data_IF_678466064662
#
_entry.id   IF_678466064662
#
_cell.length_a   1.000
_cell.length_b   1.000
_cell.length_c   1.000
_cell.angle_alpha   90.00
_cell.angle_beta   90.00
_cell.angle_gamma   90.00
#
_symmetry.space_group_name_H-M   'P 1'
#
loop_
_entity.id
_entity.type
_entity.pdbx_description
1 polymer ?
#
# COMPACT_ATOMS: atom_id res chain seq x y z
N UNK A 1 19.15 -31.41 8.45
CA UNK A 1 17.90 -30.17 8.56
C UNK A 1 18.54 -29.39 7.81
N UNK A 2 17.89 -28.42 6.94
CA UNK A 2 18.22 -27.37 6.09
C UNK A 2 18.08 -25.71 7.03
N UNK A 3 18.95 -25.43 6.48
CA UNK A 3 18.85 -23.77 7.13
C UNK A 3 17.56 -23.38 7.35
N UNK A 4 16.62 -23.28 6.27
CA UNK A 4 14.95 -22.88 6.16
C UNK A 4 14.70 -24.02 7.38
N UNK A 5 14.68 -25.35 7.19
CA UNK A 5 14.15 -26.26 8.24
C UNK A 5 14.31 -25.64 9.96
N UNK A 6 15.62 -25.31 10.07
CA UNK A 6 16.32 -24.59 11.55
C UNK A 6 15.68 -23.36 11.86
N UNK A 7 15.48 -22.52 10.86
CA UNK A 7 14.50 -21.09 10.76
C UNK A 7 13.17 -21.01 11.50
N UNK A 8 12.21 -22.30 10.81
CA UNK A 8 11.16 -22.70 10.79
C UNK A 8 10.89 -23.29 12.42
N UNK A 9 11.52 -23.90 12.72
CA UNK A 9 11.97 -24.78 13.96
C UNK A 9 12.12 -23.62 15.06
N UNK A 10 12.83 -22.71 14.78
CA UNK A 10 12.85 -21.25 15.61
C UNK A 10 11.74 -20.28 16.05
N UNK A 11 11.21 -20.35 14.52
CA UNK A 11 9.88 -19.68 15.14
C UNK A 11 8.90 -20.82 15.95
N UNK A 12 8.64 -21.93 15.73
CA UNK A 12 8.04 -22.79 16.70
C UNK A 12 8.22 -22.02 17.69
N UNK A 13 9.84 -22.57 18.53
CA UNK A 13 10.10 -22.20 20.02
C UNK A 13 9.97 -20.70 20.54
N UNK A 14 10.32 -19.75 19.21
CA UNK A 14 10.21 -18.73 19.71
C UNK A 14 8.79 -17.65 19.66
N UNK A 15 8.42 -17.77 18.70
CA UNK A 15 6.89 -16.88 18.37
C UNK A 15 5.73 -16.86 19.55
N UNK A 16 5.10 -16.45 19.46
CA UNK A 16 3.71 -16.29 20.32
C UNK A 16 2.71 -17.94 19.74
N UNK A 17 2.20 -18.19 20.49
CA UNK A 17 1.34 -19.63 20.12
C UNK A 17 0.32 -18.73 19.05
N UNK A 18 -0.32 -17.40 18.95
CA UNK A 18 -0.77 -17.05 17.95
C UNK A 18 -0.23 -16.63 16.71
N UNK A 19 0.85 -16.72 16.69
CA UNK A 19 1.81 -16.10 15.22
C UNK A 19 1.42 -16.69 14.21
N UNK A 20 1.52 -16.97 12.77
CA UNK A 20 1.67 -17.55 11.88
C UNK A 20 3.14 -18.12 11.18
N UNK A 21 3.38 -19.65 11.88
CA UNK A 21 4.52 -19.79 11.19
C UNK A 21 4.51 -20.40 9.48
N UNK A 22 5.55 -20.22 9.33
CA UNK A 22 6.03 -20.78 8.17
C UNK A 22 5.88 -21.72 7.88
N UNK A 23 6.27 -23.09 8.33
CA UNK A 23 5.67 -24.34 8.13
C UNK A 23 4.71 -24.36 8.09
N UNK A 24 3.71 -23.70 8.62
CA UNK A 24 2.18 -23.87 9.04
C UNK A 24 1.34 -23.15 7.23
N UNK A 25 2.26 -22.50 6.69
CA UNK A 25 1.21 -21.67 5.44
C UNK A 25 0.80 -22.35 4.91
N UNK A 26 -0.59 -21.69 4.13
CA UNK A 26 -1.43 -22.49 3.48
C UNK A 26 -1.00 -22.75 2.11
N UNK A 27 0.84 -22.10 1.77
CA UNK A 27 1.07 -22.73 1.03
C UNK A 27 0.86 -21.68 -0.09
N UNK A 28 1.54 -21.92 -1.74
CA UNK A 28 1.34 -20.90 -2.92
C UNK A 28 0.12 -21.80 -3.50
N UNK A 29 -0.36 -21.04 -4.87
CA UNK A 29 -1.56 -22.14 -5.93
C UNK A 29 -0.75 -22.67 -7.00
N UNK A 30 0.85 -22.12 -7.26
CA UNK A 30 1.65 -23.08 -8.33
C UNK A 30 2.53 -23.61 -7.19
N UNK A 31 2.98 -25.03 -6.91
CA UNK A 31 4.08 -25.91 -6.10
C UNK A 31 4.96 -25.51 -6.62
N UNK A 32 6.24 -25.12 -5.76
CA UNK A 32 7.42 -24.94 -6.23
C UNK A 32 8.72 -25.42 -5.13
N UNK A 33 9.69 -26.05 -5.23
CA UNK A 33 10.54 -26.32 -4.44
C UNK A 33 10.93 -25.65 -3.38
N UNK A 34 10.58 -26.08 -2.55
CA UNK A 34 11.19 -25.19 -0.93
C UNK A 34 12.76 -24.92 -1.04
N UNK A 35 13.00 -23.49 -0.70
CA UNK A 35 14.37 -22.89 -0.43
C UNK A 35 15.31 -24.12 0.73
N UNK A 36 16.13 -23.80 0.43
CA UNK A 36 17.13 -24.65 1.64
C UNK A 36 18.12 -23.81 3.00
N UNK A 37 17.70 -22.17 2.19
CA UNK A 37 18.08 -21.04 2.98
C UNK A 37 16.37 -20.54 3.84
N UNK A 38 16.04 -19.92 3.05
CA UNK A 38 15.10 -18.96 3.27
C UNK A 38 13.44 -19.67 3.87
N UNK A 39 12.57 -19.32 5.07
CA UNK A 39 11.33 -19.78 4.75
C UNK A 39 10.51 -18.94 3.90
N UNK A 40 9.44 -19.29 3.71
CA UNK A 40 8.40 -19.14 2.38
C UNK A 40 8.14 -17.73 2.75
N UNK A 41 7.75 -17.30 4.07
CA UNK A 41 7.31 -15.49 3.72
C UNK A 41 8.88 -14.56 3.36
N UNK A 42 9.61 -14.98 3.89
CA UNK A 42 11.04 -14.27 3.88
C UNK A 42 11.29 -14.10 2.16
N UNK A 43 10.88 -15.62 1.65
CA UNK A 43 10.92 -15.74 -0.17
C UNK A 43 10.15 -14.57 -0.38
N UNK A 44 8.67 -14.17 -0.18
CA UNK A 44 7.42 -13.69 -0.69
C UNK A 44 8.13 -12.19 -0.35
N UNK A 45 9.05 -11.73 0.61
CA UNK A 45 9.15 -10.30 0.60
C UNK A 45 10.20 -10.22 -0.27
N UNK A 46 11.29 -10.81 -0.34
CA UNK A 46 12.28 -10.73 -1.78
C UNK A 46 11.74 -10.59 -2.68
N UNK A 47 10.42 -11.30 -3.16
CA UNK A 47 9.97 -11.14 -4.55
C UNK A 47 9.14 -9.50 -4.84
N UNK A 48 8.99 -9.75 -3.87
CA UNK A 48 8.15 -8.31 -3.84
C UNK A 48 8.86 -7.08 -3.86
N UNK A 49 10.03 -6.99 -2.78
CA UNK A 49 10.89 -6.00 -3.42
C UNK A 49 12.13 -5.65 -4.37
N UNK A 50 12.20 -7.27 -5.07
CA UNK A 50 13.07 -6.95 -6.27
C UNK A 50 11.92 -6.86 -7.63
N UNK A 51 10.41 -6.85 -7.60
CA UNK A 51 9.34 -6.99 -8.30
C UNK A 51 9.52 -5.45 -9.39
N UNK A 52 8.77 -5.34 -10.31
CA UNK A 52 9.15 -3.87 -11.10
C UNK A 52 7.65 -3.29 -10.49
N UNK A 53 6.82 -3.48 -10.12
CA UNK A 53 6.18 -2.68 -9.16
C UNK A 53 6.46 -1.90 -7.86
N UNK A 54 6.90 -2.41 -7.31
CA UNK A 54 7.65 -1.94 -5.79
C UNK A 54 8.61 -0.90 -6.61
N UNK A 55 9.37 -0.98 -7.39
CA UNK A 55 10.45 -0.18 -7.51
C UNK A 55 9.64 1.35 -8.24
N UNK A 56 8.29 1.08 -9.13
CA UNK A 56 7.29 2.07 -9.53
C UNK A 56 7.11 2.99 -8.57
N UNK A 57 6.84 2.29 -6.82
CA UNK A 57 6.26 3.07 -5.75
C UNK A 57 7.44 4.43 -5.43
N UNK A 58 9.04 4.83 -5.80
CA UNK A 58 9.25 5.13 -5.62
C UNK A 58 8.80 6.65 -6.43
N UNK A 59 8.24 6.69 -7.68
CA UNK A 59 7.69 7.89 -8.70
C UNK A 59 5.99 7.53 -8.82
N UNK A 60 5.63 7.63 -7.53
CA UNK A 60 4.04 7.42 -7.31
C UNK A 60 4.06 8.35 -5.99
N UNK A 61 3.48 9.91 -6.45
CA UNK A 61 3.37 10.30 -5.12
C UNK A 61 2.01 9.87 -4.17
N UNK A 62 2.32 9.80 -2.76
CA UNK A 62 1.27 9.38 -1.60
C UNK A 62 0.18 10.61 -1.65
N UNK A 63 0.20 11.96 -1.63
CA UNK A 63 -0.50 12.86 -1.35
C UNK A 63 -0.72 14.07 -2.50
N UNK A 64 -1.64 14.89 -2.69
CA UNK A 64 -1.39 16.18 -3.48
C UNK A 64 -1.30 17.58 -3.20
N UNK A 65 -0.86 17.42 -1.76
CA UNK A 65 -0.84 18.77 -1.46
C UNK A 65 1.05 18.63 -1.08
N UNK A 66 2.01 18.57 -1.90
CA UNK A 66 3.01 18.95 -2.28
C UNK A 66 3.60 20.39 -2.47
N UNK A 67 4.07 20.82 -0.81
CA UNK A 67 4.59 22.01 -1.15
C UNK A 67 5.89 22.13 -2.31
N UNK A 68 6.45 23.61 -2.77
CA UNK A 68 7.77 23.29 -3.32
C UNK A 68 8.91 22.67 -2.55
N UNK A 69 9.50 22.04 -3.38
CA UNK A 69 10.91 21.30 -3.13
C UNK A 69 11.04 19.99 -3.37
N UNK A 70 12.58 19.64 -2.37
CA UNK A 70 13.34 18.54 -2.95
C UNK A 70 13.00 17.21 -2.11
N UNK A 71 12.14 17.29 -0.75
CA UNK A 71 11.50 16.60 0.39
C UNK A 71 10.31 15.85 -0.41
N UNK A 72 10.16 15.15 -1.31
CA UNK A 72 8.75 14.47 -1.63
C UNK A 72 8.55 13.25 -1.18
N UNK A 73 7.42 12.74 -0.39
CA UNK A 73 6.88 12.13 -0.63
C UNK A 73 6.23 10.73 -0.67
N UNK A 74 6.69 9.75 -1.10
CA UNK A 74 6.81 8.75 -2.45
C UNK A 74 5.84 7.36 -1.28
N UNK A 75 4.51 6.88 -2.52
CA UNK A 75 4.35 5.42 -2.06
C UNK A 75 5.40 4.50 -1.33
N UNK A 76 6.62 5.04 -1.71
CA UNK A 76 7.94 4.06 -1.49
C UNK A 76 7.93 4.02 -0.16
N UNK A 77 8.03 5.43 0.51
CA UNK A 77 9.13 5.86 1.71
C UNK A 77 7.51 5.30 2.77
N UNK A 78 6.08 6.01 2.33
CA UNK A 78 4.82 5.36 2.99
C UNK A 78 5.50 3.70 3.69
N UNK A 79 5.58 2.79 2.63
CA UNK A 79 5.67 1.90 2.33
C UNK A 79 6.48 1.55 3.54
N UNK A 80 7.62 1.95 3.69
CA UNK A 80 8.51 1.78 3.92
C UNK A 80 8.69 1.85 6.03
N UNK A 81 8.00 2.83 5.69
CA UNK A 81 7.78 3.34 7.39
C UNK A 81 6.54 2.40 7.81
N UNK A 82 5.38 2.04 7.42
CA UNK A 82 4.47 1.29 7.52
C UNK A 82 4.90 -0.55 7.90
N UNK A 83 6.08 -0.73 7.15
CA UNK A 83 6.99 -1.80 6.94
C UNK A 83 7.65 -1.69 8.87
N UNK A 84 8.18 -0.73 8.56
CA UNK A 84 9.02 -0.13 10.06
C UNK A 84 8.45 -0.47 10.92
N UNK A 85 6.74 0.77 11.27
CA UNK A 85 6.23 0.19 12.10
C UNK A 85 5.70 -0.85 12.58
N UNK A 86 5.17 -1.79 11.31
CA UNK A 86 4.36 -2.46 11.56
C UNK A 86 5.63 -3.93 12.73
N UNK A 87 6.64 -4.08 11.81
CA UNK A 87 7.80 -4.85 12.47
C UNK A 87 7.79 -4.28 13.93
N UNK A 88 8.11 -3.15 14.22
CA UNK A 88 8.18 -2.81 15.35
C UNK A 88 7.01 -3.88 16.68
N UNK A 89 5.78 -3.64 16.07
CA UNK A 89 4.50 -4.10 16.66
C UNK A 89 4.77 -5.34 16.67
N UNK A 90 5.07 -5.91 15.76
CA UNK A 90 4.79 -7.96 15.70
C UNK A 90 6.11 -8.41 16.30
N UNK A 91 7.39 -7.74 16.49
CA UNK A 91 8.58 -8.63 17.39
C UNK A 91 8.61 -8.40 18.76
N UNK A 92 7.64 -6.99 18.94
CA UNK A 92 6.96 -6.71 20.35
C UNK A 92 6.30 -8.41 20.72
N UNK A 93 6.01 -8.07 20.18
CA UNK A 93 4.84 -9.15 19.74
C UNK A 93 4.71 -10.57 20.03
N UNK A 94 6.20 -10.76 19.41
CA UNK A 94 6.52 -12.41 18.90
C UNK A 94 5.85 -13.02 17.55
N UNK A 95 5.45 -11.96 16.88
CA UNK A 95 4.85 -12.54 15.45
C UNK A 95 5.72 -12.38 15.02
N UNK A 96 5.25 -13.25 13.61
CA UNK A 96 6.19 -13.63 12.20
C UNK A 96 6.43 -12.35 11.67
N UNK A 97 7.54 -11.62 11.68
CA UNK A 97 8.14 -10.50 11.25
C UNK A 97 8.60 -10.25 9.77
N UNK A 98 8.67 -11.37 9.19
CA UNK A 98 9.20 -11.84 7.79
C UNK A 98 7.39 -11.77 7.04
N UNK A 99 6.36 -12.18 7.18
CA UNK A 99 4.77 -11.99 7.15
C UNK A 99 4.24 -10.42 7.45
N UNK A 100 4.83 -9.92 8.21
CA UNK A 100 4.40 -8.66 8.09
C UNK A 100 5.31 -7.54 7.32
N UNK A 101 6.38 -8.14 7.44
CA UNK A 101 7.27 -7.24 6.21
C UNK A 101 6.67 -7.84 4.68
N UNK A 102 6.39 -8.42 4.37
CA UNK A 102 6.10 -9.03 3.08
C UNK A 102 4.77 -8.39 2.94
N UNK A 103 3.66 -8.30 4.01
CA UNK A 103 2.12 -7.64 3.13
C UNK A 103 2.32 -6.12 3.22
N UNK A 104 3.45 -5.71 4.49
CA UNK A 104 3.20 -4.38 4.32
C UNK A 104 4.12 -3.76 2.95
N UNK A 105 5.03 -4.40 2.34
CA UNK A 105 5.65 -4.12 1.17
C UNK A 105 4.69 -4.25 -0.08
N UNK A 106 3.86 -5.18 0.32
CA UNK A 106 2.91 -5.77 -0.87
C UNK A 106 1.58 -4.92 -0.89
N UNK A 107 1.27 -3.75 -0.04
CA UNK A 107 -0.19 -3.63 0.29
C UNK A 107 -0.29 -2.63 -0.83
N UNK A 108 0.86 -1.95 -1.28
CA UNK A 108 0.43 -0.10 -2.29
C UNK A 108 0.45 -1.00 -3.29
N UNK A 109 0.84 -1.70 -3.94
CA UNK A 109 1.69 -2.41 -5.64
C UNK A 109 0.29 -2.14 -6.65
N UNK A 110 -0.58 -1.75 -5.93
CA UNK A 110 -1.70 -1.70 -6.89
C UNK A 110 -2.26 -0.21 -7.26
N UNK A 111 -1.76 0.99 -6.40
CA UNK A 111 -2.08 2.11 -6.32
C UNK A 111 -1.94 2.70 -7.82
N UNK A 112 -2.63 3.43 -8.70
CA UNK A 112 -3.05 4.01 -9.79
C UNK A 112 -1.68 5.51 -9.36
N UNK A 113 -1.49 5.71 -10.96
CA UNK A 113 -0.55 7.13 -10.54
C UNK A 113 -1.69 7.96 -9.80
N UNK A 114 -1.02 9.47 -9.35
CA UNK A 114 -1.90 10.36 -8.01
C UNK A 114 -3.27 9.70 -7.06
N UNK A 115 -2.65 8.61 -6.69
CA UNK A 115 -3.21 8.13 -5.76
C UNK A 115 -4.47 7.66 -5.77
N UNK A 116 -5.37 8.41 -4.75
CA UNK A 116 -6.45 7.74 -4.62
C UNK A 116 -7.22 9.31 -5.96
N UNK A 117 -6.72 10.00 -6.41
CA UNK A 117 -7.29 10.70 -7.53
C UNK A 117 -7.55 9.90 -8.70
N UNK A 118 -6.09 8.90 -9.05
CA UNK A 118 -6.40 8.13 -9.87
C UNK A 118 -7.32 6.99 -9.88
N UNK A 119 -7.41 6.42 -8.26
CA UNK A 119 -8.19 5.55 -8.00
C UNK A 119 -9.75 5.67 -8.59
N UNK A 120 -9.87 6.89 -8.10
CA UNK A 120 -11.79 7.27 -8.13
C UNK A 120 -11.98 7.47 -9.93
N UNK A 121 -10.72 7.59 -10.77
CA UNK A 121 -10.86 7.99 -12.39
C UNK A 121 -11.43 6.54 -12.66
N UNK A 122 -10.15 5.70 -12.42
CA UNK A 122 -10.14 4.26 -13.26
C UNK A 122 -11.81 3.92 -12.57
N UNK A 123 -12.30 3.79 -11.60
CA UNK A 123 -13.66 3.32 -11.05
C UNK A 123 -14.44 3.43 -11.71
N UNK A 124 -14.85 5.22 -11.86
CA UNK A 124 -15.54 5.67 -12.65
C UNK A 124 -16.03 5.24 -14.12
N UNK A 125 -14.48 4.98 -14.52
CA UNK A 125 -14.55 4.68 -16.52
C UNK A 125 -14.68 3.22 -16.75
N UNK A 126 -13.97 2.18 -15.56
CA UNK A 126 -13.98 1.10 -15.38
C UNK A 126 -14.91 0.13 -15.34
N UNK A 127 -15.87 -0.13 -15.99
CA UNK A 127 -16.72 -1.08 -15.56
C UNK A 127 -17.26 -2.22 -15.12
N UNK A 128 -15.83 -2.91 -14.95
CA UNK A 128 -15.54 -3.55 -13.88
C UNK A 128 -15.30 -3.33 -12.19
N UNK A 129 -15.18 -1.51 -12.13
CA UNK A 129 -14.18 -1.03 -10.75
C UNK A 129 -12.95 -0.94 -10.91
N UNK A 130 -12.83 -0.65 -9.65
CA UNK A 130 -11.26 -0.51 -9.65
C UNK A 130 -11.12 -0.21 -8.30
N UNK A 131 -10.21 -1.05 -7.55
CA UNK A 131 -9.84 -1.26 -5.93
C UNK A 131 -8.39 -1.32 -6.07
N UNK A 132 -7.57 0.07 -5.07
CA UNK A 132 -6.36 -0.22 -5.15
C UNK A 132 -5.71 -1.63 -4.37
N UNK A 133 -6.51 -2.76 -3.31
CA UNK A 133 -5.75 -3.51 -2.49
C UNK A 133 -6.49 -4.88 -3.70
N UNK A 134 -7.37 -4.50 -4.29
CA UNK A 134 -7.61 -5.44 -5.09
C UNK A 134 -6.50 -6.10 -6.35
N UNK A 135 -6.07 -4.65 -6.90
CA UNK A 135 -5.00 -4.45 -7.86
C UNK A 135 -3.70 -4.85 -6.95
N UNK A 136 -3.26 -4.65 -6.15
CA UNK A 136 -2.55 -4.50 -5.57
C UNK A 136 -2.00 -6.32 -5.84
N UNK A 137 -3.00 -7.18 -5.23
CA UNK A 137 -3.36 -8.81 -5.07
C UNK A 137 -3.52 -9.46 -6.32
N UNK A 138 -4.25 -8.57 -7.54
CA UNK A 138 -3.91 -9.38 -9.38
C UNK A 138 -2.58 -8.68 -9.78
N UNK A 139 -1.42 -7.61 -9.22
CA UNK A 139 0.11 -7.47 -9.59
C UNK A 139 0.49 -8.68 -9.27
N UNK A 140 0.60 -8.81 -7.81
CA UNK A 140 1.49 -9.98 -7.07
C UNK A 140 1.25 -11.34 -7.98
N UNK A 141 -0.38 -11.70 -8.57
CA UNK A 141 -0.79 -12.88 -8.78
C UNK A 141 -0.82 -13.13 -10.14
N UNK A 142 -0.66 -11.78 -11.26
CA UNK A 142 -1.40 -11.83 -12.04
C UNK A 142 0.21 -11.26 -13.49
N UNK A 143 0.15 -9.94 -12.84
CA UNK A 143 0.37 -9.19 -13.85
C UNK A 143 2.27 -9.04 -13.53
N UNK A 144 2.95 -9.28 -12.43
CA UNK A 144 4.14 -9.19 -12.36
C UNK A 144 5.13 -10.47 -13.41
N UNK A 145 5.95 -10.32 -13.34
CA UNK A 145 6.78 -11.75 -14.39
C UNK A 145 6.23 -11.57 -16.03
N UNK A 146 6.18 -10.52 -16.31
CA UNK A 146 5.16 -10.66 -17.90
C UNK A 146 4.44 -11.70 -17.88
N UNK A 147 3.00 -11.34 -16.90
CA UNK A 147 1.85 -12.13 -16.89
C UNK A 147 1.82 -13.27 -15.75
N UNK A 148 2.89 -13.99 -15.25
CA UNK A 148 3.04 -15.41 -14.20
C UNK A 148 2.75 -14.54 -12.74
N UNK A 149 2.98 -13.81 -12.24
CA UNK A 149 3.26 -13.25 -11.42
C UNK A 149 4.06 -13.17 -10.61
N UNK A 150 3.92 -13.89 -9.10
CA UNK A 150 4.90 -13.43 -8.18
C UNK A 150 5.03 -14.98 -7.35
N UNK A 151 3.89 -15.64 -7.04
CA UNK A 151 3.21 -16.98 -6.66
C UNK A 151 3.46 -16.59 -5.30
N UNK A 152 2.94 -15.60 -4.47
CA UNK A 152 3.38 -15.28 -3.38
C UNK A 152 2.23 -16.27 -2.66
N UNK A 153 2.70 -16.37 -1.14
CA UNK A 153 1.79 -17.54 -0.29
C UNK A 153 0.65 -16.87 -0.05
N UNK A 154 -0.31 -17.77 0.37
CA UNK A 154 -1.85 -17.17 0.44
C UNK A 154 -1.96 -16.14 1.73
N UNK A 155 -1.18 -15.99 2.83
CA UNK A 155 -1.23 -15.02 3.83
C UNK A 155 -1.11 -14.02 3.72
N UNK A 156 0.58 -13.73 2.57
CA UNK A 156 0.76 -12.40 1.95
C UNK A 156 -0.35 -12.04 1.20
N UNK A 157 -1.27 -12.74 0.31
CA UNK A 157 -2.23 -12.25 -0.62
C UNK A 157 -3.22 -11.68 0.12
N UNK A 158 -3.66 -12.41 1.33
CA UNK A 158 -4.67 -12.47 2.35
C UNK A 158 -4.57 -10.70 2.76
N UNK A 159 -3.21 -10.62 3.46
CA UNK A 159 -2.97 -9.34 4.18
C UNK A 159 -2.98 -8.02 3.16
N UNK A 160 -2.30 -8.54 1.94
CA UNK A 160 -2.69 -7.57 0.92
C UNK A 160 -3.70 -6.81 0.59
N UNK A 161 -4.76 -8.49 0.64
CA UNK A 161 -5.87 -7.72 0.36
C UNK A 161 -6.97 -7.25 1.25
N UNK A 162 -6.45 -7.27 2.51
CA UNK A 162 -7.76 -7.23 3.33
C UNK A 162 -7.07 -5.91 4.58
N UNK A 163 -6.13 -5.67 4.17
CA UNK A 163 -5.33 -4.24 4.89
C UNK A 163 -6.33 -2.98 4.85
N UNK A 164 -7.26 -3.16 4.01
CA UNK A 164 -8.55 -1.54 4.25
C UNK A 164 -8.90 -1.49 5.37
N UNK A 165 -10.00 -0.75 5.66
CA UNK A 165 -10.66 -0.85 6.98
C UNK A 165 -11.65 -1.74 7.03
N UNK A 166 -12.79 -1.65 5.54
CA UNK A 166 -13.49 -2.28 5.44
C UNK A 166 -13.53 -4.00 5.85
N UNK A 167 -12.40 -4.52 5.86
CA UNK A 167 -12.27 -5.54 5.74
C UNK A 167 -11.17 -6.21 6.49
N UNK A 168 -10.76 -7.52 7.40
CA UNK A 168 -10.03 -7.94 8.02
C UNK A 168 -9.03 -9.20 7.90
N UNK A 169 -8.04 -8.94 8.10
CA UNK A 169 -6.92 -10.23 7.47
C UNK A 169 -7.02 -11.52 8.28
N UNK A 170 -6.54 -12.51 7.56
CA UNK A 170 -6.75 -13.61 8.38
C UNK A 170 -5.74 -14.01 9.64
N UNK A 171 -4.64 -13.37 9.60
CA UNK A 171 -3.42 -13.21 10.66
C UNK A 171 -3.56 -11.87 11.29
N UNK A 172 -2.47 -12.44 12.71
CA UNK A 172 -2.49 -11.37 13.23
C UNK A 172 -1.99 -10.29 13.02
N UNK A 173 -0.50 -10.55 11.71
CA UNK A 173 0.45 -10.02 11.45
C UNK A 173 -0.34 -9.01 10.14
N UNK A 174 -1.04 -9.34 9.49
CA UNK A 174 -2.00 -8.89 8.95
C UNK A 174 -2.64 -8.13 9.41
N UNK A 175 -3.19 -7.66 10.85
CA UNK A 175 -3.66 -6.73 11.40
C UNK A 175 -3.03 -6.01 11.64
N UNK A 176 -1.49 -6.18 12.03
CA UNK A 176 -0.89 -5.45 12.46
C UNK A 176 -0.37 -4.07 10.96
N UNK A 177 -0.32 -4.93 10.22
CA UNK A 177 -0.19 -3.91 9.03
C UNK A 177 -1.35 -3.42 8.61
N UNK A 178 -2.86 -3.83 8.90
CA UNK A 178 -3.46 -2.62 9.07
C UNK A 178 -3.70 -1.28 9.66
N UNK A 179 -3.31 -1.82 11.19
CA UNK A 179 -3.06 -0.85 11.74
C UNK A 179 -2.04 0.15 11.52
N UNK A 180 -1.09 -0.15 11.16
CA UNK A 180 0.26 0.47 10.87
C UNK A 180 0.24 1.51 9.59
N UNK A 181 -0.84 1.03 8.71
CA UNK A 181 -1.08 1.74 7.66
C UNK A 181 -1.81 2.81 7.87
N UNK A 182 -2.89 2.82 8.67
CA UNK A 182 -3.66 3.94 9.29
C UNK A 182 -2.75 5.18 10.00
N UNK A 183 -1.79 4.69 10.75
CA UNK A 183 -1.16 5.11 11.78
C UNK A 183 0.15 6.10 10.99
N UNK A 184 0.83 5.51 10.25
CA UNK A 184 1.93 6.00 8.59
C UNK A 184 1.19 7.00 8.05
N UNK A 185 0.15 7.03 7.51
CA UNK A 185 -1.09 7.90 7.00
C UNK A 185 -1.88 8.94 7.78
N UNK A 186 -1.55 8.81 8.64
CA UNK A 186 -2.37 10.15 9.60
C UNK A 186 -0.62 10.88 9.88
N UNK A 187 0.06 10.30 10.14
CA UNK A 187 1.47 10.78 10.89
C UNK A 187 2.36 11.52 9.50
N UNK A 188 2.06 10.95 7.87
CA UNK A 188 2.79 11.64 7.04
C UNK A 188 1.88 13.03 6.95
N UNK A 189 0.19 12.35 6.89
CA UNK A 189 -0.73 13.85 5.75
C UNK A 189 -0.04 14.87 6.90
N UNK A 190 -0.06 14.72 8.34
CA UNK A 190 -0.15 15.85 9.45
C UNK A 190 1.53 16.30 9.01
N UNK A 191 2.38 15.88 9.00
CA UNK A 191 3.93 16.59 9.31
C UNK A 191 3.83 17.29 7.46
N UNK A 192 3.54 16.79 6.58
CA UNK A 192 3.31 17.86 5.07
C UNK A 192 2.71 18.41 5.16
N UNK A 193 1.45 18.58 6.08
CA UNK A 193 0.55 19.87 6.40
C UNK A 193 0.89 20.74 7.29
N UNK A 194 1.77 19.99 8.26
CA UNK A 194 2.65 21.26 9.62
C UNK A 194 3.57 21.77 8.42
N UNK A 195 4.81 21.61 7.71
CA UNK A 195 4.94 21.77 6.51
C UNK A 195 4.99 23.27 5.53
N UNK A 196 4.08 22.47 5.39
CA UNK A 196 3.14 23.15 4.19
C UNK A 196 2.37 24.47 4.72
N UNK A 197 2.48 24.82 6.40
CA UNK A 197 1.93 25.85 7.04
C UNK A 197 0.73 26.14 7.41
N UNK A 198 -0.42 24.65 6.71
CA UNK A 198 -1.96 24.53 6.36
C UNK A 198 -1.79 24.46 8.23
N UNK A 199 -1.34 23.70 9.04
CA UNK A 199 -1.81 23.33 10.42
C UNK A 199 -0.15 23.53 11.33
N UNK A 200 -0.41 23.39 12.46
CA UNK A 200 0.70 23.32 13.95
C UNK A 200 -0.05 22.01 14.76
N UNK A 201 1.27 21.78 15.01
CA UNK A 201 0.91 21.04 16.53
C UNK A 201 -0.08 21.58 17.74
N UNK A 202 -0.17 22.69 17.52
CA UNK A 202 -0.73 23.51 18.28
C UNK A 202 -2.67 23.68 18.19
N UNK A 203 -2.79 23.11 16.87
CA UNK A 203 -3.92 23.31 16.52
C UNK A 203 -4.79 21.87 17.05
N UNK A 204 -4.20 21.21 16.87
CA UNK A 204 -5.13 19.52 17.53
C UNK A 204 -5.39 19.95 18.48
N UNK A 205 -6.76 19.75 18.67
CA UNK A 205 -7.80 19.55 20.11
C UNK A 205 -6.93 19.05 21.53
N UNK A 206 -7.01 19.61 22.58
CA UNK A 206 -6.49 19.45 23.54
C UNK A 206 -6.94 17.71 24.39
N UNK A 207 -8.06 17.27 23.81
CA UNK A 207 -8.43 16.09 23.99
C UNK A 207 -7.97 15.09 23.17
N UNK A 208 -7.50 15.15 22.08
CA UNK A 208 -6.20 14.81 21.45
C UNK A 208 -5.20 14.15 21.85
N UNK A 209 -4.54 15.30 21.81
CA UNK A 209 -3.19 15.44 22.92
C UNK A 209 -3.00 15.25 24.14
N UNK A 210 -4.14 14.91 24.92
CA UNK A 210 -4.02 14.59 26.23
C UNK A 210 -3.76 13.13 26.41
N UNK A 211 -4.34 12.29 25.37
CA UNK A 211 -4.59 11.07 25.13
C UNK A 211 -2.62 10.72 24.12
N UNK A 212 -2.92 10.69 22.90
CA UNK A 212 -1.85 10.57 22.27
C UNK A 212 -0.53 11.13 22.70
N UNK A 213 -0.49 12.71 22.78
CA UNK A 213 0.53 13.32 22.81
C UNK A 213 0.31 14.54 21.71
N UNK A 214 1.32 15.62 21.88
CA UNK A 214 1.67 16.54 21.45
C UNK A 214 2.75 17.41 20.67
N UNK A 215 3.05 16.18 20.10
CA UNK A 215 3.97 15.90 18.79
C UNK A 215 3.26 14.96 18.40
N UNK A 216 4.16 15.06 16.79
CA UNK A 216 4.04 14.16 15.68
C UNK A 216 4.97 13.16 16.14
N UNK A 217 6.14 12.67 16.97
CA UNK A 217 6.45 11.54 17.70
C UNK A 217 5.93 11.07 18.87
N UNK A 218 5.53 11.85 19.46
CA UNK A 218 4.92 11.45 21.05
C UNK A 218 3.47 10.51 20.32
N UNK A 219 2.67 10.95 19.30
CA UNK A 219 1.50 10.21 18.66
C UNK A 219 1.73 8.93 18.23
N UNK A 220 2.99 8.95 17.77
CA UNK A 220 3.31 7.16 16.88
C UNK A 220 3.84 6.60 17.72
N UNK A 221 4.91 6.67 19.01
CA UNK A 221 5.50 6.26 19.81
C UNK A 221 4.18 5.59 20.70
N UNK A 222 3.14 6.48 21.11
CA UNK A 222 2.09 6.25 21.83
C UNK A 222 1.06 5.22 21.46
N UNK A 223 0.63 5.52 20.23
CA UNK A 223 0.30 4.46 19.22
C UNK A 223 0.74 2.94 18.86
N UNK A 224 2.04 2.83 19.35
CA UNK A 224 2.88 1.64 18.99
C UNK A 224 3.05 0.92 20.48
N UNK A 225 3.22 2.06 21.13
CA UNK A 225 3.11 1.45 22.78
C UNK A 225 1.89 1.15 23.23
N UNK A 226 0.87 1.40 23.10
CA UNK A 226 -0.59 1.19 23.53
C UNK A 226 -0.90 -0.27 22.63
N UNK A 227 -1.13 -0.34 21.38
CA UNK A 227 -1.61 -1.86 20.79
C UNK A 227 -0.52 -2.78 21.21
N UNK A 228 1.06 -2.70 21.47
CA UNK A 228 1.70 -3.51 22.04
C UNK A 228 1.10 -3.82 23.30
N UNK A 229 0.85 -3.30 24.02
CA UNK A 229 1.02 -3.22 25.57
C UNK A 229 -0.78 -3.75 25.13
N UNK A 230 -1.56 -3.69 24.58
CA UNK A 230 -3.01 -4.28 25.20
C UNK A 230 -3.30 -5.20 24.28
N UNK A 231 -2.77 -5.85 23.12
CA UNK A 231 -2.42 -6.97 22.35
C UNK A 231 -1.28 -8.07 22.89
N UNK A 232 -0.46 -7.52 23.84
CA UNK A 232 0.23 -8.68 24.48
C UNK A 232 -0.29 -9.92 25.28
N UNK A 233 -0.50 -11.11 24.45
CA UNK A 233 -0.61 -12.69 25.02
C UNK A 233 -2.17 -12.76 24.28
N UNK A 234 -2.68 -12.01 23.96
CA UNK A 234 -3.68 -11.84 22.83
C UNK A 234 -4.17 -12.52 21.54
N UNK A 235 -4.63 -13.46 21.22
CA UNK A 235 -5.41 -13.48 19.88
C UNK A 235 -5.85 -12.71 18.94
N UNK A 236 -5.29 -11.42 19.38
CA UNK A 236 -5.60 -10.09 18.94
C UNK A 236 -4.70 -8.86 18.56
N UNK A 237 -5.39 -8.10 17.62
CA UNK A 237 -4.56 -6.78 17.32
C UNK A 237 -5.36 -5.72 18.24
N UNK A 238 -5.03 -4.75 19.60
CA UNK A 238 -6.12 -4.21 19.67
C UNK A 238 -5.25 -2.94 20.62
N UNK A 239 -6.28 -1.65 20.22
CA UNK A 239 -5.90 -0.89 20.95
C UNK A 239 -7.04 0.10 21.92
N UNK A 240 -6.37 0.58 22.99
CA UNK A 240 -7.43 0.78 23.92
C UNK A 240 -8.55 1.84 23.31
N UNK A 241 -9.72 1.86 24.22
CA UNK A 241 -10.61 2.60 23.78
C UNK A 241 -10.45 3.86 23.47
N UNK A 242 -9.05 4.70 24.39
CA UNK A 242 -9.23 6.32 24.56
C UNK A 242 -8.56 6.48 23.05
N UNK A 243 -7.53 6.08 23.17
CA UNK A 243 -6.58 5.76 22.37
C UNK A 243 -7.22 5.85 20.76
N UNK A 244 -7.45 4.72 20.33
CA UNK A 244 -9.12 4.45 19.30
C UNK A 244 -9.85 5.45 18.80
N UNK A 245 -10.48 6.03 19.93
CA UNK A 245 -11.10 7.34 20.16
C UNK A 245 -10.39 9.04 19.50
N UNK A 246 -9.12 8.56 20.06
CA UNK A 246 -8.52 9.66 19.92
C UNK A 246 -8.03 9.62 18.07
N UNK A 247 -7.76 8.22 17.97
CA UNK A 247 -6.95 8.50 16.51
C UNK A 247 -8.66 8.46 15.05
N UNK A 248 -9.77 8.21 15.76
CA UNK A 248 -10.74 8.48 15.32
C UNK A 248 -11.22 10.06 15.25
N UNK A 249 -10.59 10.72 16.10
CA UNK A 249 -11.29 12.29 16.20
C UNK A 249 -10.02 13.17 15.38
N UNK A 250 -8.70 12.02 15.94
CA UNK A 250 -7.66 12.83 14.87
C UNK A 250 -7.59 12.91 13.39
N UNK A 251 -8.20 12.03 12.77
CA UNK A 251 -8.78 11.53 11.52
C UNK A 251 -9.77 12.56 10.96
N UNK A 252 -10.86 12.71 11.55
CA UNK A 252 -12.04 13.86 11.56
C UNK A 252 -10.88 15.37 11.19
N UNK A 253 -10.19 15.24 12.20
CA UNK A 253 -9.61 17.20 12.29
C UNK A 253 -8.85 16.96 10.84
N UNK A 254 -7.66 16.09 10.90
CA UNK A 254 -7.25 16.14 9.51
C UNK A 254 -8.40 16.10 8.13
N UNK A 255 -9.93 15.44 8.22
CA UNK A 255 -10.09 15.88 7.31
C UNK A 255 -10.69 17.24 6.95
N UNK A 256 -11.43 17.40 7.75
CA UNK A 256 -12.03 19.13 7.87
C UNK A 256 -10.91 20.43 7.65
N UNK A 257 -9.47 20.19 8.12
CA UNK A 257 -8.95 20.92 7.89
C UNK A 257 -7.63 20.49 7.08
N UNK A 258 -7.47 19.93 6.59
CA UNK A 258 -6.17 19.43 5.35
C UNK A 258 -7.24 18.76 4.11
N UNK A 259 -7.89 17.87 4.24
CA UNK A 259 -8.32 17.37 3.00
C UNK A 259 -9.59 17.87 2.34
N UNK A 260 -10.07 18.99 2.86
CA UNK A 260 -11.17 20.11 2.40
C UNK A 260 -10.47 21.25 1.98
N UNK A 261 -9.28 21.53 1.70
CA UNK A 261 -8.59 22.56 0.98
C UNK A 261 -8.83 22.80 -0.38
N UNK A 262 -9.42 23.88 -0.62
CA UNK A 262 -9.80 23.95 -2.25
C UNK A 262 -9.14 24.03 -2.87
N UNK A 263 -7.24 24.05 -2.52
CA UNK A 263 -6.39 24.36 -3.80
C UNK A 263 -6.03 22.88 -4.12
N UNK A 264 -5.76 22.09 -3.08
CA UNK A 264 -5.41 20.70 -3.36
C UNK A 264 -6.67 19.97 -4.31
N UNK A 265 -7.96 20.23 -3.94
CA UNK A 265 -9.00 19.69 -5.00
C UNK A 265 -8.53 19.83 -6.45
N UNK A 266 -8.26 21.39 -6.48
CA UNK A 266 -8.65 21.76 -8.11
C UNK A 266 -7.22 21.07 -8.95
N UNK A 267 -6.21 20.54 -8.04
CA UNK A 267 -5.07 19.54 -9.14
C UNK A 267 -5.53 18.19 -9.30
N UNK A 268 -6.27 18.09 -7.94
CA UNK A 268 -6.97 16.55 -8.04
C UNK A 268 -7.95 16.32 -9.66
N UNK A 269 -8.81 17.17 -9.43
CA UNK A 269 -9.55 17.11 -10.74
C UNK A 269 -8.83 17.35 -12.50
N UNK A 270 -7.78 17.76 -12.29
CA UNK A 270 -6.89 17.37 -13.51
C UNK A 270 -6.35 16.35 -13.49
N UNK A 271 -5.58 15.68 -12.43
CA UNK A 271 -4.97 13.83 -12.43
C UNK A 271 -6.42 13.46 -12.43
N UNK A 272 -7.43 13.66 -12.22
CA UNK A 272 -8.44 12.72 -12.62
C UNK A 272 -9.12 12.36 -14.02
N UNK A 273 -9.55 13.30 -14.89
CA UNK A 273 -9.35 14.28 -16.15
C UNK A 273 -8.26 13.60 -17.11
N UNK A 274 -6.70 13.36 -16.63
CA UNK A 274 -6.05 13.00 -17.27
C UNK A 274 -6.08 11.49 -17.36
N UNK A 275 -6.36 10.39 -16.37
CA UNK A 275 -6.24 9.25 -16.31
C UNK A 275 -7.76 8.55 -16.88
N UNK A 276 -8.70 9.44 -16.71
CA UNK A 276 -9.68 8.73 -17.83
C UNK A 276 -9.15 9.08 -19.08
N UNK A 277 -8.78 9.65 -19.49
CA UNK A 277 -8.40 10.20 -20.85
C UNK A 277 -7.58 9.53 -21.08
N UNK A 278 -6.79 8.69 -20.23
CA UNK A 278 -5.55 8.35 -21.11
C UNK A 278 -6.51 6.48 -21.15
N UNK A 279 -7.27 5.93 -19.90
CA UNK A 279 -8.13 5.29 -20.24
C UNK A 279 -8.85 4.98 -21.22
N UNK A 280 -9.12 5.84 -21.97
CA UNK A 280 -10.53 5.46 -23.22
C UNK A 280 -9.19 5.85 -24.44
N UNK A 281 -8.16 6.70 -24.11
CA UNK A 281 -7.02 6.76 -25.55
C UNK A 281 -6.85 4.66 -25.28
N UNK A 282 -6.40 4.75 -24.54
CA UNK A 282 -5.86 3.01 -24.81
C UNK A 282 -6.65 1.96 -25.35
N UNK A 283 -7.84 2.39 -25.01
CA UNK A 283 -9.48 1.14 -24.90
C UNK A 283 -9.42 1.56 -26.28
N UNK A 284 -9.23 2.41 -27.22
CA UNK A 284 -9.85 2.63 -28.54
C UNK A 284 -8.13 2.10 -29.41
N UNK A 285 -7.03 2.11 -28.61
CA UNK A 285 -5.55 1.40 -29.31
C UNK A 285 -5.05 0.74 -28.70
N UNK A 286 -5.87 -0.56 -28.91
CA UNK A 286 -5.14 -1.89 -27.50
C UNK A 286 -4.00 -2.37 -28.22
N UNK A 287 -3.51 -2.41 -29.62
CA UNK A 287 -2.27 -2.22 -30.33
C UNK A 287 -1.28 -1.52 -29.36
N UNK A 288 -1.11 -0.29 -28.68
CA UNK A 288 -0.03 -0.05 -28.43
C UNK A 288 0.15 -0.57 -26.47
N UNK A 289 -0.91 -1.10 -26.18
CA UNK A 289 -0.43 -1.71 -24.99
C UNK A 289 0.73 -2.65 -24.82
N UNK A 290 1.21 -2.87 -24.16
CA UNK A 290 2.37 -4.28 -24.42
C UNK A 290 1.75 -5.69 -24.40
N UNK A 291 2.92 -5.95 -24.98
CA UNK A 291 2.13 -8.10 -25.73
C UNK A 291 1.99 -8.41 -24.55
N UNK A 292 2.51 -8.58 -23.83
CA UNK A 292 3.02 -9.08 -22.33
C UNK A 292 1.49 -9.49 -21.78
N UNK A 293 0.88 -8.00 -21.34
CA UNK A 293 -0.60 -7.70 -20.96
C UNK A 293 -1.71 -8.21 -22.02
N UNK A 294 -1.64 -7.88 -23.38
CA UNK A 294 -2.60 -8.39 -23.83
C UNK A 294 -2.64 -9.65 -24.60
N UNK A 295 -1.33 -10.37 -24.10
CA UNK A 295 -1.65 -12.30 -23.91
C UNK A 295 -2.07 -12.49 -23.01
N UNK A 296 -2.63 -11.86 -21.62
CA UNK A 296 -3.82 -12.18 -21.01
C UNK A 296 -5.18 -12.56 -21.22
N UNK A 297 -5.62 -11.80 -22.45
CA UNK A 297 -6.83 -11.66 -22.86
C UNK A 297 -6.84 -13.57 -23.59
N UNK A 298 -5.93 -13.97 -24.38
CA UNK A 298 -5.71 -15.08 -24.68
C UNK A 298 -5.70 -16.31 -23.87
N UNK A 299 -4.75 -16.32 -23.00
CA UNK A 299 -4.22 -16.89 -21.51
C UNK A 299 -5.69 -16.98 -21.02
N UNK A 300 -6.28 -16.30 -20.23
CA UNK A 300 -7.21 -16.23 -19.09
C UNK A 300 -8.44 -15.77 -19.40
N UNK A 301 -8.82 -15.12 -20.43
CA UNK A 301 -10.00 -14.56 -20.91
C UNK A 301 -10.01 -12.96 -20.61
N UNK A 302 -8.91 -12.87 -19.45
CA UNK A 302 -8.77 -10.65 -19.44
C UNK A 302 -9.73 -10.16 -20.46
N UNK A 303 -10.44 -9.41 -19.98
CA UNK A 303 -11.61 -8.53 -20.79
C UNK A 303 -10.25 -7.19 -21.18
N UNK A 304 -10.30 -6.43 -22.34
CA UNK A 304 -9.86 -5.53 -22.36
C UNK A 304 -9.57 -4.19 -21.74
N UNK A 305 -10.71 -4.14 -21.41
CA UNK A 305 -11.44 -2.77 -20.06
C UNK A 305 -10.49 -3.31 -18.76
N UNK A 306 -10.38 -4.56 -18.36
CA UNK A 306 -9.51 -4.90 -17.50
C UNK A 306 -7.87 -4.84 -17.85
N UNK A 307 -7.47 -5.04 -19.10
CA UNK A 307 -5.99 -5.07 -19.49
C UNK A 307 -5.60 -3.47 -19.74
N UNK A 308 -6.30 -2.79 -20.02
CA UNK A 308 -6.15 -0.91 -20.29
C UNK A 308 -6.40 -0.82 -18.40
N UNK A 309 -7.55 -1.22 -17.80
CA UNK A 309 -7.20 -0.64 -16.23
C UNK A 309 -5.84 -1.08 -15.69
N UNK A 310 -5.23 -2.31 -16.20
CA UNK A 310 -4.48 -2.46 -15.25
C UNK A 310 -3.08 -2.07 -15.75
N UNK A 311 -2.64 -1.48 -16.94
CA UNK A 311 -1.81 -0.57 -17.75
C UNK A 311 -1.82 0.43 -17.19
N UNK A 312 -3.17 1.51 -17.45
CA UNK A 312 -2.92 2.84 -16.92
C UNK A 312 -2.69 2.95 -15.27
N UNK A 313 -3.31 2.37 -14.91
CA UNK A 313 -2.91 1.76 -12.91
C UNK A 313 -1.74 1.67 -12.83
N UNK A 314 -0.72 0.93 -13.62
CA UNK A 314 0.37 0.75 -13.25
C UNK A 314 1.55 1.52 -13.90
N UNK A 315 0.94 3.15 -14.51
CA UNK A 315 1.74 3.76 -15.04
C UNK A 315 2.58 4.95 -13.58
N UNK A 316 3.83 5.22 -13.72
CA UNK A 316 3.96 6.02 -12.60
C UNK A 316 3.52 7.62 -12.87
N UNK A 317 3.48 7.96 -12.11
CA UNK A 317 3.02 9.51 -12.15
C UNK A 317 3.30 10.63 -13.32
N UNK A 318 4.63 10.63 -13.40
CA UNK A 318 5.91 10.92 -14.55
C UNK A 318 5.36 10.54 -16.06
N UNK A 319 5.12 9.02 -16.29
CA UNK A 319 5.24 8.64 -17.17
C UNK A 319 3.44 8.80 -17.46
N UNK A 320 2.19 8.67 -16.75
CA UNK A 320 1.10 9.36 -17.26
C UNK A 320 1.02 10.48 -17.37
N UNK A 321 1.42 11.67 -16.99
CA UNK A 321 1.86 12.86 -17.80
C UNK A 321 2.40 12.75 -19.10
N UNK A 322 3.79 12.38 -19.06
CA UNK A 322 4.49 12.18 -20.73
C UNK A 322 3.81 11.71 -21.64
N UNK A 323 2.72 10.88 -20.87
CA UNK A 323 2.17 10.13 -22.41
C UNK A 323 0.89 10.92 -22.38
N UNK A 324 0.00 11.38 -21.72
CA UNK A 324 -1.08 12.23 -21.94
C UNK A 324 -0.04 13.54 -22.78
N UNK A 325 0.86 14.54 -22.55
CA UNK A 325 1.94 15.26 -23.51
C UNK A 325 1.59 14.63 -24.71
N UNK A 326 2.24 13.64 -24.63
CA UNK A 326 2.36 13.06 -26.56
C UNK A 326 1.51 13.00 -27.10
N UNK A 327 0.63 12.34 -26.35
CA UNK A 327 -0.89 11.86 -27.26
C UNK A 327 -1.83 12.95 -27.67
N UNK A 328 -1.67 14.45 -26.80
CA UNK A 328 -2.94 15.38 -26.39
C UNK A 328 -2.50 16.60 -26.90
N UNK A 329 -1.16 17.11 -26.77
CA UNK A 329 -0.60 18.42 -26.54
C UNK A 329 -0.07 18.38 -28.02
N UNK A 330 -0.26 19.05 -28.73
CA UNK A 330 0.56 19.35 -30.30
C UNK A 330 1.85 19.96 -29.84
N UNK A 331 2.81 19.55 -30.75
CA UNK A 331 3.94 20.06 -30.59
C UNK A 331 3.48 21.24 -32.12
N UNK A 332 4.30 22.45 -31.32
CA UNK A 332 4.99 23.82 -32.05
C UNK A 332 6.07 23.27 -33.25
N UNK A 333 5.73 23.18 -33.95
CA UNK A 333 7.80 23.73 -34.87
C UNK A 333 7.69 24.83 -34.79
N UNK A 334 9.05 24.86 -34.01
CA UNK A 334 9.77 26.25 -34.32
C UNK A 334 10.50 25.63 -35.43
N UNK A 335 10.38 26.12 -36.58
CA UNK A 335 11.15 26.21 -38.03
C UNK A 335 12.96 26.45 -37.63
#
# INVERSE_FOLDING_TARGET
MTIRENLEQMECTNLSPYACLSKNSKGREREEKQCDIRPVFQRDRDRILHSKSFRRLKDKTQVFLTPEGDHYRTRMTHTLEVSQNARTIAKALRLNEDLVEAIALGHDLGHTPFGHAGERALNSVCPLGFVHSEQSVRTVEVLEKNGQGLNLTYEVRDGIRNHQTSCMPSTLEGKIVRMSDKIAYIHHDMDDAIRAGILTDADVPKSIGDVIGYTLGERLDHFIHDIVTNSAGKDDIIMSEPVANAMKELRAFMFENVYQNPVAKSEESKAENLIITLYEYYLKNMDLIPRDMLNLMDRDGTPKEQIVCDYVGAMTDRFAIAKYEEIYIPKTWHG
#
